data_IF_907310642521
#
_entry.id   IF_907310642521
#
_cell.length_a   1.000
_cell.length_b   1.000
_cell.length_c   1.000
_cell.angle_alpha   90.00
_cell.angle_beta   90.00
_cell.angle_gamma   90.00
#
_symmetry.space_group_name_H-M   'P 1'
#
loop_
_entity.id
_entity.type
_entity.pdbx_description
1 polymer ?
#
# COMPACT_ATOMS: atom_id res chain seq x y z
N UNK A 1 -1.21 -0.17 7.94
CA UNK A 1 -2.53 -0.25 7.72
C UNK A 1 -2.43 0.02 6.10
N UNK A 2 -3.30 -0.95 5.74
CA UNK A 2 -3.49 -1.28 4.17
C UNK A 2 -4.39 0.10 3.55
N UNK A 3 -4.66 0.29 2.91
CA UNK A 3 -5.87 1.62 2.43
C UNK A 3 -6.13 1.35 0.60
N UNK A 4 -7.41 1.14 0.44
CA UNK A 4 -8.62 1.26 -0.36
C UNK A 4 -7.93 2.40 -1.50
N UNK A 5 -7.99 2.56 -2.35
CA UNK A 5 -8.34 3.54 -3.00
C UNK A 5 -8.75 3.34 -4.74
N UNK A 6 -9.82 4.08 -4.67
CA UNK A 6 -10.54 3.91 -5.97
C UNK A 6 -11.18 5.52 -6.41
N UNK A 7 -9.78 5.78 -7.72
CA UNK A 7 -10.38 6.99 -8.42
C UNK A 7 -11.30 6.63 -9.90
N UNK A 8 -12.78 6.70 -9.75
CA UNK A 8 -13.79 6.53 -10.80
C UNK A 8 -14.09 7.86 -11.66
N UNK A 9 -13.00 8.09 -12.45
CA UNK A 9 -13.85 9.27 -13.46
C UNK A 9 -14.91 8.74 -14.71
N UNK A 10 -16.01 9.72 -15.01
CA UNK A 10 -16.78 9.11 -16.08
C UNK A 10 -16.61 10.67 -16.55
N UNK A 11 -16.05 11.53 -17.89
CA UNK A 11 -16.46 12.51 -18.91
C UNK A 11 -17.39 12.53 -19.63
N UNK A 12 -18.12 11.66 -19.74
CA UNK A 12 -19.48 11.78 -20.60
C UNK A 12 -20.67 12.40 -19.98
N UNK A 13 -20.59 12.44 -19.06
CA UNK A 13 -21.48 13.00 -18.11
C UNK A 13 -21.38 14.75 -18.45
N UNK A 14 -22.55 15.24 -19.02
CA UNK A 14 -22.50 16.89 -19.37
C UNK A 14 -23.06 17.54 -18.00
N UNK A 15 -22.09 18.74 -17.26
CA UNK A 15 -22.41 19.35 -16.26
C UNK A 15 -22.48 18.32 -14.81
N UNK A 16 -22.09 17.30 -14.90
CA UNK A 16 -22.35 16.58 -13.59
C UNK A 16 -20.86 16.82 -12.88
N UNK A 17 -21.11 17.46 -11.63
CA UNK A 17 -19.86 17.65 -10.02
C UNK A 17 -19.42 16.10 -9.98
N UNK A 18 -20.01 15.27 -10.37
CA UNK A 18 -19.28 13.74 -10.36
C UNK A 18 -18.52 13.08 -11.07
N UNK A 19 -18.16 13.79 -12.31
CA UNK A 19 -17.29 13.17 -13.21
C UNK A 19 -15.81 12.64 -12.48
N UNK A 20 -15.64 13.03 -11.46
CA UNK A 20 -14.39 12.43 -10.74
C UNK A 20 -14.71 12.36 -9.13
N UNK A 21 -14.76 10.61 -8.82
CA UNK A 21 -15.22 10.01 -7.77
C UNK A 21 -13.94 9.92 -7.15
N UNK A 22 -13.66 9.79 -5.94
CA UNK A 22 -12.59 9.44 -4.94
C UNK A 22 -13.09 8.50 -4.07
N UNK A 23 -12.79 7.20 -3.75
CA UNK A 23 -13.11 6.65 -2.93
C UNK A 23 -12.23 6.02 -1.77
N UNK A 24 -11.99 5.61 -0.58
CA UNK A 24 -11.21 5.40 0.23
C UNK A 24 -11.84 4.34 1.26
N UNK A 25 -11.32 3.20 1.38
CA UNK A 25 -11.97 2.07 2.06
C UNK A 25 -13.59 2.15 1.77
N UNK A 26 -14.02 2.24 0.56
CA UNK A 26 -15.19 2.44 -0.21
C UNK A 26 -16.15 3.30 0.51
N UNK A 27 -15.59 4.39 1.07
CA UNK A 27 -16.34 6.07 1.75
C UNK A 27 -16.23 6.59 0.35
N UNK A 28 -17.13 7.22 -0.33
CA UNK A 28 -16.94 8.52 -0.85
C UNK A 28 -16.24 9.61 -0.18
N UNK A 29 -14.91 10.05 -0.97
CA UNK A 29 -14.68 11.38 -0.30
C UNK A 29 -15.03 12.37 -0.88
N UNK A 30 -15.95 13.23 -0.41
CA UNK A 30 -16.44 14.42 -1.36
C UNK A 30 -16.18 15.94 -0.60
N UNK A 31 -14.98 16.09 0.33
CA UNK A 31 -14.54 17.45 0.93
C UNK A 31 -13.34 17.47 0.35
N UNK A 32 -13.01 18.39 -0.70
CA UNK A 32 -11.81 19.00 -1.54
C UNK A 32 -11.32 20.30 -1.19
N UNK A 33 -10.28 20.94 -0.80
CA UNK A 33 -10.16 21.95 -0.93
C UNK A 33 -9.93 23.10 -2.20
N UNK A 34 -9.88 22.23 -3.52
CA UNK A 34 -10.32 22.62 -4.64
C UNK A 34 -10.97 21.57 -5.46
N UNK A 35 -11.95 21.93 -5.98
CA UNK A 35 -12.83 20.54 -6.72
C UNK A 35 -13.44 21.30 -8.20
N UNK A 36 -12.07 20.41 -9.16
CA UNK A 36 -12.21 20.76 -10.66
C UNK A 36 -12.44 19.47 -11.62
N UNK A 37 -13.56 19.77 -12.23
CA UNK A 37 -13.91 18.38 -12.88
C UNK A 37 -13.95 19.00 -14.35
N UNK A 38 -13.05 17.66 -14.95
CA UNK A 38 -13.23 17.89 -16.62
C UNK A 38 -14.44 18.51 -17.50
N UNK A 39 -14.27 18.77 -18.38
CA UNK A 39 -15.25 19.67 -19.30
C UNK A 39 -15.97 18.04 -20.01
N UNK A 40 -17.03 18.07 -19.87
CA UNK A 40 -17.89 17.09 -21.29
C UNK A 40 -17.03 16.98 -22.35
N UNK A 41 -17.10 15.21 -22.19
CA UNK A 41 -16.39 14.69 -23.66
C UNK A 41 -14.47 15.09 -23.25
N UNK A 42 -14.45 15.31 -22.27
CA UNK A 42 -13.22 16.11 -22.06
C UNK A 42 -12.15 14.06 -22.60
N UNK A 43 -11.09 14.48 -23.34
CA UNK A 43 -10.33 13.37 -23.15
C UNK A 43 -9.26 13.43 -22.50
N UNK A 44 -8.91 12.41 -21.75
CA UNK A 44 -8.01 12.68 -20.80
C UNK A 44 -6.78 12.16 -20.60
N UNK A 45 -5.61 11.98 -20.39
CA UNK A 45 -4.63 11.28 -20.59
C UNK A 45 -4.23 9.89 -20.57
N UNK A 46 -5.35 9.49 -19.39
CA UNK A 46 -5.33 8.29 -19.01
C UNK A 46 -5.30 7.29 -20.42
N UNK A 47 -4.83 6.41 -20.60
CA UNK A 47 -5.19 5.11 -21.69
C UNK A 47 -4.39 5.59 -23.10
N UNK A 48 -3.95 6.82 -23.16
CA UNK A 48 -3.03 7.61 -24.24
C UNK A 48 -2.13 6.99 -24.65
N UNK A 49 -1.29 7.16 -26.11
CA UNK A 49 -0.30 6.45 -26.38
C UNK A 49 0.75 7.55 -25.58
N UNK A 50 0.99 7.64 -24.10
CA UNK A 50 2.32 8.42 -23.99
C UNK A 50 2.66 7.39 -22.66
N UNK A 51 3.56 8.07 -22.22
CA UNK A 51 4.27 7.44 -21.08
C UNK A 51 3.51 7.42 -19.76
N UNK A 52 3.22 6.13 -19.26
CA UNK A 52 2.32 6.24 -17.69
C UNK A 52 3.32 5.69 -16.54
N UNK A 53 3.64 6.29 -15.46
CA UNK A 53 4.36 5.93 -14.25
C UNK A 53 3.17 5.08 -13.21
N UNK A 54 3.87 4.45 -12.24
CA UNK A 54 3.06 4.03 -11.44
C UNK A 54 4.41 4.04 -10.11
N UNK A 55 4.08 4.67 -9.00
CA UNK A 55 4.28 5.19 -7.91
C UNK A 55 5.37 6.61 -7.94
N UNK A 56 5.46 6.89 -9.17
CA UNK A 56 6.38 8.26 -9.03
C UNK A 56 5.08 9.28 -10.05
N UNK A 57 5.63 10.71 -9.95
CA UNK A 57 4.73 11.33 -10.73
C UNK A 57 5.56 11.69 -12.20
N UNK A 58 4.45 12.04 -13.16
CA UNK A 58 5.15 12.21 -14.30
C UNK A 58 5.23 13.25 -14.40
N UNK A 59 6.29 14.09 -15.30
CA UNK A 59 6.71 15.37 -15.09
C UNK A 59 6.85 14.92 -16.83
N UNK A 60 6.60 15.99 -17.64
CA UNK A 60 6.67 16.32 -19.23
C UNK A 60 7.17 14.83 -19.78
N UNK A 61 6.56 13.86 -19.42
CA UNK A 61 7.03 12.17 -19.76
C UNK A 61 8.40 11.81 -19.63
N UNK A 62 8.40 11.86 -18.33
CA UNK A 62 9.61 11.75 -17.59
C UNK A 62 9.19 11.14 -16.16
N UNK A 63 9.51 10.47 -15.43
CA UNK A 63 9.77 10.07 -14.09
C UNK A 63 10.35 11.21 -13.16
N UNK A 64 9.59 11.92 -12.22
CA UNK A 64 9.95 13.17 -11.47
C UNK A 64 10.53 12.06 -10.21
N UNK A 65 11.25 13.20 -9.26
CA UNK A 65 11.95 12.53 -8.50
C UNK A 65 11.35 12.00 -7.03
N UNK A 66 9.88 12.73 -7.04
CA UNK A 66 8.86 12.47 -5.91
C UNK A 66 8.45 11.13 -6.29
N UNK A 67 9.29 10.28 -5.65
CA UNK A 67 8.39 8.74 -5.46
C UNK A 67 7.91 8.35 -4.58
N UNK A 68 6.43 7.60 -4.45
CA UNK A 68 5.98 6.92 -3.48
C UNK A 68 6.54 6.15 -2.54
N UNK A 69 6.47 6.66 -0.97
CA UNK A 69 7.19 5.71 -0.34
C UNK A 69 6.03 4.91 0.92
N UNK A 70 6.08 3.71 0.03
CA UNK A 70 5.33 2.82 0.63
C UNK A 70 4.83 0.83 0.24
N UNK A 71 4.04 0.88 0.26
CA UNK A 71 3.66 -0.69 -0.31
C UNK A 71 2.74 -0.59 -1.24
N UNK A 72 2.49 -1.14 -2.09
CA UNK A 72 1.67 -1.11 -3.38
C UNK A 72 1.21 -2.53 -3.74
N UNK A 73 -0.61 -3.15 -3.71
CA UNK A 73 -0.68 -4.45 -4.00
C UNK A 73 -1.68 -3.92 -4.84
N UNK A 74 -2.62 -5.01 -5.97
CA UNK A 74 -3.41 -4.67 -6.60
C UNK A 74 -4.05 -3.93 -7.39
N UNK A 75 -2.80 -2.99 -8.00
CA UNK A 75 -3.41 -2.36 -8.96
C UNK A 75 -3.94 -2.52 -10.29
N UNK A 76 -5.45 -1.89 -10.01
CA UNK A 76 -6.66 -2.34 -11.31
C UNK A 76 -6.80 -1.01 -12.39
N UNK A 77 -6.31 -0.63 -13.74
CA UNK A 77 -6.80 0.38 -13.90
C UNK A 77 -7.92 -0.54 -15.50
N UNK A 78 -9.26 -0.13 -15.44
CA UNK A 78 -10.24 -0.24 -16.19
C UNK A 78 -10.53 0.70 -17.03
N UNK A 79 -10.74 0.17 -18.46
CA UNK A 79 -10.44 1.89 -19.06
C UNK A 79 -12.23 1.22 -19.81
N UNK A 80 -13.08 1.87 -19.96
CA UNK A 80 -14.59 2.19 -20.76
C UNK A 80 -15.33 2.15 -18.94
N UNK A 81 -15.00 2.03 -18.47
CA UNK A 81 -16.16 2.05 -17.14
C UNK A 81 -15.83 2.63 -16.13
N UNK A 82 -16.81 3.32 -15.67
CA UNK A 82 -17.01 4.26 -14.30
C UNK A 82 -17.18 2.93 -13.22
N UNK A 83 -15.96 2.29 -12.19
CA UNK A 83 -16.55 1.41 -11.49
C UNK A 83 -16.53 1.96 -9.66
N UNK A 84 -17.60 1.42 -9.00
CA UNK A 84 -17.75 1.64 -8.00
C UNK A 84 -16.20 0.76 -6.88
N UNK A 85 -15.92 1.24 -5.89
CA UNK A 85 -14.96 0.01 -4.88
C UNK A 85 -15.93 -0.69 -4.57
N UNK A 86 -17.06 -1.08 -4.53
CA UNK A 86 -17.50 -2.66 -4.57
C UNK A 86 -17.20 -3.49 -5.75
N UNK A 87 -16.78 -2.65 -6.55
CA UNK A 87 -16.52 -4.12 -7.67
C UNK A 87 -14.62 -5.01 -7.58
N UNK A 88 -13.94 -4.06 -6.20
CA UNK A 88 -12.80 -4.79 -5.80
C UNK A 88 -12.41 -4.83 -4.77
N UNK A 89 -13.71 -4.52 -3.87
CA UNK A 89 -14.01 -4.92 -2.38
C UNK A 89 -15.10 -5.10 -1.72
N UNK A 90 -14.83 -5.60 -0.69
CA UNK A 90 -16.40 -5.79 0.35
C UNK A 90 -15.83 -5.43 1.55
N UNK A 91 -17.56 -4.80 2.33
CA UNK A 91 -17.20 -5.20 3.77
C UNK A 91 -17.58 -6.99 4.31
N UNK A 92 -16.78 -7.20 4.95
CA UNK A 92 -16.48 -8.65 5.97
C UNK A 92 -16.33 -8.35 6.82
N UNK A 93 -17.56 -8.54 7.75
CA UNK A 93 -18.08 -8.40 9.13
C UNK A 93 -17.34 -7.28 9.76
N UNK A 94 -17.72 -5.62 9.27
CA UNK A 94 -17.31 -4.15 9.24
C UNK A 94 -15.58 -4.23 9.17
N UNK A 95 -15.44 -5.01 8.20
CA UNK A 95 -14.01 -4.81 7.58
C UNK A 95 -13.88 -5.31 5.63
N UNK A 96 -13.39 -3.90 5.62
CA UNK A 96 -13.16 -3.40 4.26
C UNK A 96 -12.53 -4.23 3.57
N UNK A 97 -12.84 -5.45 2.68
CA UNK A 97 -11.56 -6.38 2.32
C UNK A 97 -11.33 -6.54 1.22
N UNK A 98 -9.89 -6.77 0.27
CA UNK A 98 -10.20 -6.98 -1.71
C UNK A 98 -11.29 -8.06 -1.76
N UNK A 99 -11.46 -8.20 -2.86
CA UNK A 99 -11.91 -9.02 -3.61
C UNK A 99 -11.70 -9.07 -5.22
N UNK A 100 -11.77 -10.17 -5.70
CA UNK A 100 -11.12 -10.69 -7.38
C UNK A 100 -12.67 -9.72 -8.12
N UNK A 101 -11.65 -8.75 -8.76
CA UNK A 101 -12.42 -8.39 -9.99
C UNK A 101 -12.89 -9.52 -11.00
N UNK A 102 -13.69 -9.53 -11.99
CA UNK A 102 -14.23 -10.57 -12.64
C UNK A 102 -14.98 -9.63 -14.02
N UNK A 103 -15.01 -8.36 -13.82
CA UNK A 103 -15.23 -7.62 -15.21
C UNK A 103 -14.27 -7.99 -16.34
N UNK A 104 -14.49 -7.10 -17.35
CA UNK A 104 -13.25 -6.66 -18.32
C UNK A 104 -12.75 -5.68 -18.15
N UNK A 105 -11.20 -5.55 -18.51
CA UNK A 105 -10.35 -4.47 -18.38
C UNK A 105 -10.54 -3.04 -19.44
N UNK A 106 -10.99 -3.95 -20.75
CA UNK A 106 -11.00 -2.74 -21.82
C UNK A 106 -9.71 -3.11 -22.19
N UNK A 107 -9.71 -2.11 -23.54
CA UNK A 107 -8.47 -2.88 -24.18
C UNK A 107 -6.79 -1.73 -23.65
N UNK A 108 -7.03 -0.84 -22.74
CA UNK A 108 -5.91 -0.03 -22.20
C UNK A 108 -5.66 -0.38 -21.16
N UNK A 109 -6.93 -1.12 -20.25
CA UNK A 109 -6.74 -2.18 -18.78
C UNK A 109 -6.15 -2.66 -18.60
N UNK A 110 -5.73 -2.57 -17.47
CA UNK A 110 -4.33 -4.04 -16.65
C UNK A 110 -4.32 -4.08 -15.42
N UNK A 111 -3.61 -4.83 -14.73
CA UNK A 111 -3.88 -5.72 -13.49
C UNK A 111 -2.39 -5.35 -13.19
N UNK A 112 -2.13 -5.04 -12.02
CA UNK A 112 -0.74 -5.68 -11.51
C UNK A 112 -0.65 -6.07 -10.36
N UNK A 113 -0.81 -7.51 -9.98
CA UNK A 113 -0.77 -8.12 -8.76
C UNK A 113 0.57 -8.40 -8.05
N UNK A 114 1.61 -7.88 -8.38
CA UNK A 114 3.30 -7.89 -8.42
C UNK A 114 3.45 -9.27 -7.84
N UNK A 115 2.72 -10.47 -8.05
CA UNK A 115 3.00 -11.71 -7.24
C UNK A 115 4.14 -12.41 -7.97
N UNK A 116 4.81 -11.82 -9.35
CA UNK A 116 5.88 -12.27 -9.95
C UNK A 116 7.39 -11.72 -9.85
N UNK A 117 8.10 -11.98 -8.73
CA UNK A 117 9.45 -11.48 -8.41
C UNK A 117 10.33 -11.16 -9.23
N UNK A 118 9.94 -11.78 -10.63
CA UNK A 118 11.18 -11.88 -11.60
C UNK A 118 10.17 -10.91 -12.91
N UNK A 119 9.31 -10.56 -12.56
CA UNK A 119 8.54 -9.12 -13.36
C UNK A 119 7.84 -9.09 -12.91
N UNK A 120 7.83 -7.67 -11.90
CA UNK A 120 6.70 -6.83 -11.28
C UNK A 120 5.79 -6.32 -11.98
N UNK A 121 6.29 -5.65 -13.00
CA UNK A 121 5.43 -5.15 -14.04
C UNK A 121 4.19 -5.99 -14.52
N UNK A 122 4.60 -7.15 -14.54
CA UNK A 122 3.60 -7.80 -15.49
C UNK A 122 1.92 -7.74 -15.45
N UNK A 123 1.51 -7.71 -16.60
CA UNK A 123 -0.19 -7.24 -16.75
C UNK A 123 -0.75 -8.62 -16.62
N UNK A 124 -1.61 -9.03 -15.57
CA UNK A 124 -2.59 -10.43 -15.53
C UNK A 124 -4.16 -10.18 -15.98
N UNK A 125 -4.07 -9.27 -16.18
CA UNK A 125 -5.35 -8.59 -16.77
C UNK A 125 -5.71 -9.59 -18.35
N UNK A 126 -4.63 -9.96 -18.82
CA UNK A 126 -5.17 -10.48 -20.29
C UNK A 126 -4.58 -9.52 -21.72
N UNK A 127 -4.37 -8.17 -21.33
CA UNK A 127 -4.19 -7.49 -22.16
C UNK A 127 -2.92 -7.37 -22.90
N UNK A 128 -1.68 -7.59 -22.08
CA UNK A 128 -0.55 -7.48 -22.07
C UNK A 128 0.08 -5.92 -22.14
N UNK A 129 -0.26 -5.26 -21.27
CA UNK A 129 -0.06 -4.10 -21.16
C UNK A 129 0.74 -3.91 -19.58
N UNK A 130 2.20 -4.31 -19.93
CA UNK A 130 3.03 -4.48 -19.39
C UNK A 130 4.00 -3.32 -18.68
N UNK A 131 4.22 -3.01 -17.41
CA UNK A 131 5.19 -1.64 -16.74
C UNK A 131 6.50 -2.68 -16.86
N UNK A 132 7.62 -1.59 -16.88
CA UNK A 132 8.66 -1.95 -16.81
C UNK A 132 8.93 -1.39 -15.70
N UNK A 133 9.67 -2.25 -15.02
CA UNK A 133 10.81 -1.87 -13.20
C UNK A 133 11.77 -1.02 -13.93
N UNK A 134 11.10 0.11 -12.91
CA UNK A 134 12.44 1.59 -12.58
C UNK A 134 12.50 1.51 -11.52
N UNK A 135 13.48 2.69 -11.52
CA UNK A 135 14.07 3.33 -10.03
C UNK A 135 14.62 2.11 -8.99
N UNK A 136 15.46 1.14 -9.72
CA UNK A 136 16.07 0.09 -8.77
C UNK A 136 14.61 -1.04 -8.07
N UNK A 137 13.74 -0.92 -8.23
CA UNK A 137 13.06 -1.88 -8.15
C UNK A 137 13.50 -3.30 -8.57
N UNK A 138 13.57 -4.46 -7.26
CA UNK A 138 14.46 -5.64 -7.92
C UNK A 138 12.93 -6.40 -6.96
N UNK A 139 13.43 -7.97 -7.13
CA UNK A 139 12.73 -9.42 -6.78
C UNK A 139 12.62 -9.45 -4.84
N UNK A 140 13.39 -8.92 -3.96
CA UNK A 140 13.61 -8.50 -2.98
C UNK A 140 12.24 -7.30 -2.47
N UNK A 141 12.30 -6.16 -3.48
CA UNK A 141 10.95 -5.61 -3.15
C UNK A 141 9.72 -6.18 -3.15
N UNK A 142 9.14 -7.37 -3.54
CA UNK A 142 8.20 -8.32 -3.61
C UNK A 142 7.98 -8.79 -1.59
N UNK A 143 6.80 -8.42 -1.46
CA UNK A 143 6.39 -8.42 -0.16
C UNK A 143 5.75 -9.70 0.07
N UNK A 144 5.66 -10.25 1.48
CA UNK A 144 4.12 -11.60 1.82
C UNK A 144 2.96 -10.76 2.21
N UNK A 145 3.63 -9.32 3.24
CA UNK A 145 2.23 -8.62 3.25
C UNK A 145 1.77 -7.82 2.04
N UNK A 146 0.10 -8.62 2.56
CA UNK A 146 -0.88 -7.97 1.70
C UNK A 146 -2.20 -7.45 2.03
N UNK A 147 -3.40 -6.59 1.33
CA UNK A 147 -4.09 -6.27 2.15
C UNK A 147 -5.37 -7.45 2.46
N UNK A 148 -4.66 -8.66 2.02
CA UNK A 148 -5.40 -10.45 2.11
C UNK A 148 -4.94 -11.08 2.90
N UNK A 149 -3.62 -10.61 3.07
CA UNK A 149 -2.43 -11.79 4.16
C UNK A 149 -1.90 -10.57 4.53
N UNK A 150 -2.33 -9.40 5.90
CA UNK A 150 -1.65 -8.36 6.41
C UNK A 150 -1.07 -9.26 7.76
N UNK A 151 0.43 -9.10 7.84
CA UNK A 151 1.13 -9.15 8.54
C UNK A 151 1.86 -8.29 9.87
N UNK A 152 1.68 -9.03 11.18
CA UNK A 152 2.79 -8.18 11.89
C UNK A 152 3.82 -7.82 11.43
N UNK A 153 4.64 -6.94 10.37
CA UNK A 153 5.58 -6.58 10.24
C UNK A 153 6.29 -5.24 10.96
N UNK A 154 7.73 -5.51 11.38
CA UNK A 154 8.60 -4.55 11.53
C UNK A 154 8.62 -3.08 11.25
N UNK A 155 8.63 -2.31 12.09
CA UNK A 155 8.45 -0.63 11.67
C UNK A 155 9.39 -0.03 11.52
N UNK A 156 10.40 0.04 10.06
CA UNK A 156 12.01 0.33 10.52
C UNK A 156 11.71 2.01 10.83
N UNK A 157 12.71 2.26 11.74
CA UNK A 157 13.14 3.36 12.31
C UNK A 157 12.32 3.54 13.37
N UNK A 158 11.76 3.30 14.03
CA UNK A 158 11.06 3.52 15.24
C UNK A 158 10.91 4.42 16.25
N UNK A 159 12.01 5.37 15.85
CA UNK A 159 13.07 6.30 17.05
C UNK A 159 13.13 6.33 17.94
N UNK A 160 13.04 4.69 18.56
CA UNK A 160 13.36 4.04 20.00
C UNK A 160 15.24 3.41 19.69
N UNK A 161 15.18 3.84 20.78
CA UNK A 161 16.60 3.46 21.02
C UNK A 161 18.11 4.60 20.25
N UNK A 162 18.82 4.53 20.65
CA UNK A 162 20.84 4.80 20.22
C UNK A 162 21.01 4.18 19.10
N UNK A 163 20.57 2.36 19.08
CA UNK A 163 21.10 2.04 18.24
C UNK A 163 20.92 1.50 16.92
N UNK A 164 21.78 1.18 15.93
CA UNK A 164 21.09 0.89 14.48
C UNK A 164 20.64 -0.29 14.67
N UNK A 165 19.27 -0.33 13.68
CA UNK A 165 18.61 -1.50 13.24
C UNK A 165 18.21 -1.44 11.64
N UNK A 166 18.13 -2.89 11.10
CA UNK A 166 18.09 -2.96 10.03
C UNK A 166 17.10 -3.92 9.98
N UNK A 167 15.66 -3.75 9.14
CA UNK A 167 14.85 -4.31 9.25
C UNK A 167 14.12 -4.65 7.24
N UNK A 168 14.34 -5.94 6.85
CA UNK A 168 14.63 -6.91 5.97
C UNK A 168 13.70 -8.09 5.54
N UNK A 169 13.53 -8.49 4.55
CA UNK A 169 12.25 -9.21 4.14
C UNK A 169 11.16 -9.48 4.09
N UNK A 170 10.75 -7.66 3.70
CA UNK A 170 9.07 -6.98 4.25
C UNK A 170 9.31 -6.96 5.28
N UNK A 171 9.86 -6.09 6.29
CA UNK A 171 10.05 -5.79 8.01
C UNK A 171 9.41 -6.84 8.37
N UNK A 172 9.04 -8.11 7.90
CA UNK A 172 9.23 -9.67 8.68
C UNK A 172 10.67 -10.06 9.47
N UNK A 173 11.89 -9.70 9.22
CA UNK A 173 13.08 -9.57 9.68
C UNK A 173 13.73 -8.49 10.04
N UNK A 174 14.21 -8.52 11.48
CA UNK A 174 14.49 -7.66 12.20
C UNK A 174 16.01 -7.53 12.91
N UNK A 175 17.18 -6.80 12.53
CA UNK A 175 18.53 -6.87 12.86
C UNK A 175 18.41 -5.49 14.08
N UNK A 176 18.88 -5.96 15.32
CA UNK A 176 18.95 -4.70 16.15
C UNK A 176 20.63 -4.62 16.33
N UNK A 177 20.77 -3.62 16.59
CA UNK A 177 22.17 -3.43 17.23
C UNK A 177 22.08 -3.17 18.95
N UNK A 178 22.93 -3.17 19.42
CA UNK A 178 23.08 -2.48 21.24
C UNK A 178 22.19 -1.45 21.40
N UNK A 179 21.31 -1.33 22.19
CA UNK A 179 20.83 -0.26 22.61
C UNK A 179 19.81 0.24 20.96
N UNK A 180 19.25 -0.47 20.08
CA UNK A 180 17.93 -0.17 19.52
C UNK A 180 16.56 -1.06 19.96
N UNK A 181 15.48 -0.40 19.23
CA UNK A 181 14.30 -1.32 20.14
C UNK A 181 13.81 -0.96 18.18
N UNK A 182 12.63 -1.94 17.93
CA UNK A 182 11.90 -2.01 16.79
C UNK A 182 10.40 -2.31 17.09
N UNK A 183 9.23 -1.39 16.31
CA UNK A 183 7.70 -2.30 16.94
C UNK A 183 7.27 -2.62 15.92
N UNK A 184 6.32 -3.48 15.66
CA UNK A 184 5.66 -3.84 14.88
C UNK A 184 4.27 -3.08 14.46
N UNK A 185 3.52 -3.51 13.52
CA UNK A 185 2.69 -2.23 12.96
C UNK A 185 1.26 -2.49 13.38
N UNK A 186 1.54 -3.53 14.07
CA UNK A 186 0.19 -3.78 14.84
C UNK A 186 -0.37 -3.70 16.28
N UNK A 187 -1.55 -2.93 16.64
CA UNK A 187 -1.25 -2.02 17.88
C UNK A 187 -2.84 -3.51 18.56
N UNK A 188 -2.16 -3.70 19.91
CA UNK A 188 -3.13 -4.44 20.54
C UNK A 188 -4.04 -3.46 21.47
N UNK A 189 -5.28 -3.33 21.20
CA UNK A 189 -6.19 -2.44 22.21
C UNK A 189 -6.87 -3.39 23.14
N UNK A 190 -7.44 -4.54 22.79
CA UNK A 190 -8.64 -5.39 23.75
C UNK A 190 -8.78 -6.60 23.27
N UNK A 191 -9.43 -7.19 24.13
CA UNK A 191 -9.79 -9.21 23.43
C UNK A 191 -8.49 -10.09 23.77
N UNK A 192 -8.54 -11.34 23.16
CA UNK A 192 -7.44 -12.35 23.27
C UNK A 192 -6.71 -12.29 22.07
N UNK A 193 -5.14 -12.32 22.42
CA UNK A 193 -4.42 -11.87 21.02
C UNK A 193 -3.24 -13.40 22.19
N UNK A 194 -3.16 -13.65 20.19
CA UNK A 194 -2.12 -14.91 20.04
C UNK A 194 -1.01 -14.08 18.73
N UNK A 195 0.70 -13.96 19.03
CA UNK A 195 1.81 -13.55 18.84
C UNK A 195 2.55 -14.62 18.93
N UNK A 196 3.61 -14.99 17.79
CA UNK A 196 4.95 -15.70 17.79
C UNK A 196 6.13 -14.81 17.25
N UNK A 197 7.18 -15.05 17.40
CA UNK A 197 8.43 -14.33 17.31
C UNK A 197 9.65 -15.61 17.42
N UNK A 198 10.19 -15.57 15.91
CA UNK A 198 11.38 -16.56 15.63
C UNK A 198 12.45 -16.09 15.61
N UNK A 199 13.19 -16.53 16.68
CA UNK A 199 14.70 -16.00 17.35
C UNK A 199 15.85 -16.78 16.38
N UNK A 200 16.57 -16.06 15.92
CA UNK A 200 17.55 -16.67 14.92
C UNK A 200 19.28 -16.51 15.51
N UNK A 201 18.86 -15.21 16.23
CA UNK A 201 20.45 -14.83 17.32
C UNK A 201 20.02 -14.43 18.57
N UNK A 202 20.39 -14.81 19.63
CA UNK A 202 20.34 -15.71 21.20
C UNK A 202 21.14 -14.18 22.19
N UNK A 203 21.60 -13.15 21.05
CA UNK A 203 22.35 -12.29 21.75
C UNK A 203 21.46 -11.84 23.37
N UNK A 204 20.54 -11.82 23.87
CA UNK A 204 19.68 -11.36 25.18
C UNK A 204 18.79 -10.45 24.19
N UNK A 205 17.84 -10.88 23.74
CA UNK A 205 17.07 -9.51 22.46
C UNK A 205 16.00 -9.76 23.81
N UNK A 206 15.48 -8.68 24.09
CA UNK A 206 14.02 -8.38 24.87
C UNK A 206 12.76 -8.27 23.90
N UNK A 207 11.86 -9.30 23.89
CA UNK A 207 10.71 -9.59 23.24
C UNK A 207 9.41 -9.48 24.29
N UNK A 208 8.63 -8.32 23.84
CA UNK A 208 7.27 -8.10 24.90
C UNK A 208 6.44 -7.02 24.47
N UNK A 209 5.66 -6.79 24.51
CA UNK A 209 4.05 -5.83 24.45
C UNK A 209 4.58 -4.67 25.20
N UNK A 210 4.40 -3.82 24.77
CA UNK A 210 4.97 -2.15 25.28
C UNK A 210 3.51 -1.16 24.98
N UNK A 211 3.36 -0.28 25.83
CA UNK A 211 2.27 0.80 25.75
C UNK A 211 2.72 1.87 24.46
N UNK A 212 1.63 1.71 23.61
CA UNK A 212 1.42 2.81 22.39
C UNK A 212 1.66 4.29 23.12
N UNK A 213 2.82 4.91 22.17
CA UNK A 213 3.20 6.39 22.87
C UNK A 213 4.58 5.97 23.42
N UNK A 214 5.05 5.29 23.77
CA UNK A 214 6.35 5.72 24.32
C UNK A 214 7.53 6.34 23.47
N UNK A 215 7.62 7.40 23.63
CA UNK A 215 8.65 7.83 23.17
C UNK A 215 9.80 7.59 23.12
N UNK A 216 11.38 8.37 22.53
CA UNK A 216 12.37 7.51 21.92
C UNK A 216 13.46 7.27 23.09
N UNK A 217 13.24 7.80 24.37
CA UNK A 217 13.86 7.59 25.33
C UNK A 217 13.68 6.52 26.56
N UNK A 218 12.83 5.64 25.90
CA UNK A 218 11.89 4.94 27.18
C UNK A 218 12.11 3.53 26.43
N UNK A 219 13.27 2.37 27.00
CA UNK A 219 13.01 0.98 26.75
C UNK A 219 12.90 -0.11 27.25
N UNK A 220 12.65 -1.03 26.58
CA UNK A 220 12.09 -2.43 28.02
C UNK A 220 12.87 -2.21 29.13
N UNK A 221 14.18 -1.80 28.84
CA UNK A 221 15.00 -1.25 30.50
C UNK A 221 14.07 -0.89 31.55
N UNK A 222 13.50 0.18 31.46
CA UNK A 222 13.25 1.41 32.26
C UNK A 222 11.99 0.83 32.81
N UNK A 223 11.37 -0.46 32.95
CA UNK A 223 10.10 -0.51 33.53
C UNK A 223 8.92 -0.42 33.05
N UNK A 224 8.48 -0.03 31.56
CA UNK A 224 7.30 -0.12 31.05
C UNK A 224 6.84 -0.69 30.42
N UNK A 225 7.66 -2.05 30.54
CA UNK A 225 7.07 -3.03 29.48
C UNK A 225 6.74 -4.22 30.16
N UNK A 226 5.57 -4.58 29.52
CA UNK A 226 4.96 -6.35 30.32
C UNK A 226 5.77 -7.46 29.36
N UNK A 227 6.77 -8.49 30.39
CA UNK A 227 7.49 -9.28 29.62
C UNK A 227 6.36 -10.51 29.80
#
# INVERSE_FOLDING_TARGET
AWMHIVLAVDTDTSGDTNSIRLYVNGEEHTSFATDTNPSTDESLVFGTNVAHFIGVSNYQGSADSSGFDGMMADIHFVDGQQLAPTAFAEDFNGVWVPKSYTGTYGGNGFKLDFANAADIGNDVSGNNNDFTAGGGIAADHVRIDSPTNNFCAFVGNSGFGTGSQTVANGNTYNSIGTSANTQCSHVIASGKWYWETYVTDVGAPYIGITIAGLDGARNFYSGNAIA
#
